data_IF_124641261026
#
_entry.id   IF_124641261026
#
_cell.length_a   1.000
_cell.length_b   1.000
_cell.length_c   1.000
_cell.angle_alpha   90.00
_cell.angle_beta   90.00
_cell.angle_gamma   90.00
#
_symmetry.space_group_name_H-M   'P 1'
#
loop_
_entity.id
_entity.type
_entity.pdbx_description
1 polymer ?
#
# COMPACT_ATOMS: atom_id res chain seq x y z
N UNK A 1 -20.40 -3.73 -15.69
CA UNK A 1 -19.35 -4.74 -15.97
C UNK A 1 -17.62 -4.43 -15.33
N UNK A 2 -17.41 -5.26 -14.48
CA UNK A 2 -15.99 -5.32 -13.83
C UNK A 2 -15.59 -5.73 -14.90
N UNK A 3 -14.15 -4.72 -15.19
CA UNK A 3 -12.95 -5.75 -15.85
C UNK A 3 -11.43 -5.51 -14.94
N UNK A 4 -11.57 -4.99 -14.06
CA UNK A 4 -10.21 -4.39 -13.17
C UNK A 4 -11.06 -4.45 -11.90
N UNK A 5 -9.84 -5.23 -10.94
CA UNK A 5 -10.21 -5.06 -8.94
C UNK A 5 -8.89 -4.83 -8.44
N UNK A 6 -8.93 -3.37 -8.15
CA UNK A 6 -7.00 -2.96 -7.79
C UNK A 6 -7.17 -2.86 -6.54
N UNK A 7 -6.67 -3.25 -5.90
CA UNK A 7 -6.33 -3.54 -4.38
C UNK A 7 -4.87 -2.35 -3.31
N UNK A 8 -5.25 -2.13 -2.22
CA UNK A 8 -4.44 -1.81 -1.35
C UNK A 8 -3.76 -2.72 -1.23
N UNK A 9 -2.12 -2.92 -0.58
CA UNK A 9 -1.68 -3.32 0.11
C UNK A 9 -1.32 -3.80 1.35
N UNK A 10 -0.85 -2.53 2.13
CA UNK A 10 -0.95 -2.58 3.62
C UNK A 10 -2.15 -2.56 4.47
N UNK A 11 -2.55 -3.32 5.02
CA UNK A 11 -3.87 -3.86 5.96
C UNK A 11 -4.85 -4.09 4.86
N UNK A 12 -4.64 -4.35 3.36
CA UNK A 12 -5.25 -5.04 2.97
C UNK A 12 -5.02 -6.32 2.34
N UNK A 13 -4.17 -6.27 1.49
CA UNK A 13 -3.09 -8.16 0.70
C UNK A 13 -2.41 -8.20 2.08
N UNK A 14 -1.84 -7.76 2.65
CA UNK A 14 -1.27 -7.84 3.75
C UNK A 14 -1.59 -7.30 5.63
N UNK A 15 -2.17 -7.85 6.31
CA UNK A 15 -2.41 -8.04 7.68
C UNK A 15 -1.90 -6.76 7.94
N UNK A 16 -1.95 -5.48 9.25
CA UNK A 16 -1.15 -5.00 10.06
C UNK A 16 -0.66 -6.14 10.73
N UNK A 17 0.24 -5.44 11.19
CA UNK A 17 0.94 -6.29 12.66
C UNK A 17 1.26 -4.79 13.31
N UNK A 18 1.14 -4.98 14.71
CA UNK A 18 1.65 -3.83 15.61
C UNK A 18 2.99 -3.96 15.98
N UNK A 19 3.70 -2.89 15.95
CA UNK A 19 5.30 -3.16 16.25
C UNK A 19 5.60 -1.48 16.50
N UNK A 20 6.71 -1.06 17.17
CA UNK A 20 7.14 -0.13 17.75
C UNK A 20 7.62 1.11 16.44
N UNK A 21 7.24 1.90 15.27
CA UNK A 21 7.30 2.45 14.64
C UNK A 21 9.49 2.98 14.93
N UNK A 22 9.47 2.94 15.69
CA UNK A 22 10.52 3.50 16.20
C UNK A 22 11.68 2.59 16.24
N UNK A 23 11.56 1.43 16.18
CA UNK A 23 12.39 0.38 16.12
C UNK A 23 12.92 0.00 15.00
N UNK A 24 11.92 0.81 13.90
CA UNK A 24 12.17 0.16 12.29
C UNK A 24 13.67 1.48 12.05
N UNK A 25 13.58 2.09 12.73
CA UNK A 25 14.59 3.59 12.40
C UNK A 25 15.74 3.11 12.82
N UNK A 26 15.83 2.58 14.24
CA UNK A 26 16.60 2.22 14.78
C UNK A 26 17.59 0.93 14.34
N UNK A 27 17.01 -0.17 13.42
CA UNK A 27 17.57 -0.80 12.94
C UNK A 27 18.53 -0.43 11.96
N UNK A 28 18.09 0.40 11.15
CA UNK A 28 18.70 1.27 10.30
C UNK A 28 19.50 2.47 10.62
N UNK A 29 19.24 2.71 11.61
CA UNK A 29 20.36 3.76 12.23
C UNK A 29 21.73 3.05 12.86
N UNK A 30 21.19 1.74 13.42
CA UNK A 30 22.63 1.06 13.51
C UNK A 30 23.31 0.20 12.66
N UNK A 31 22.97 0.05 11.86
CA UNK A 31 23.46 -0.40 10.23
C UNK A 31 24.15 0.50 9.64
N UNK A 32 23.40 1.89 9.50
CA UNK A 32 24.07 2.93 8.20
C UNK A 32 24.68 4.24 9.30
N UNK A 33 24.64 4.40 10.52
CA UNK A 33 25.41 5.13 11.32
C UNK A 33 25.74 4.88 12.76
N UNK A 34 26.31 3.92 12.98
CA UNK A 34 26.23 3.59 14.18
C UNK A 34 27.27 4.40 15.54
N UNK A 35 27.66 5.36 15.26
CA UNK A 35 28.35 6.23 16.24
C UNK A 35 27.20 7.29 16.46
N UNK A 36 26.18 7.42 16.02
CA UNK A 36 25.10 8.53 16.11
C UNK A 36 23.68 7.64 16.06
N UNK A 37 23.36 6.51 16.71
CA UNK A 37 22.46 5.33 16.55
C UNK A 37 20.84 6.63 16.64
N UNK A 38 20.87 7.00 17.96
CA UNK A 38 19.71 7.63 18.20
C UNK A 38 19.31 8.81 17.80
N UNK A 39 20.77 9.54 17.32
CA UNK A 39 20.42 11.04 16.52
C UNK A 39 19.90 10.82 15.47
N UNK A 40 20.37 9.58 15.02
CA UNK A 40 19.85 9.41 13.04
C UNK A 40 18.40 8.78 13.33
N UNK A 41 18.50 7.88 14.00
CA UNK A 41 17.42 6.97 14.36
C UNK A 41 16.02 8.53 14.61
N UNK A 42 16.23 9.22 14.97
CA UNK A 42 15.08 10.19 15.55
C UNK A 42 15.06 10.87 14.25
N UNK A 43 16.18 11.76 13.64
CA UNK A 43 15.73 12.26 12.55
C UNK A 43 15.35 11.55 11.30
N UNK A 44 15.41 10.26 10.82
CA UNK A 44 14.70 9.28 10.14
C UNK A 44 13.58 9.46 10.39
N UNK A 45 13.28 9.29 11.96
CA UNK A 45 11.60 9.14 12.20
C UNK A 45 11.15 10.51 11.63
N UNK A 46 11.43 11.52 12.07
CA UNK A 46 10.56 13.19 12.08
C UNK A 46 10.92 13.24 10.74
N UNK A 47 11.74 13.18 9.75
CA UNK A 47 11.65 13.21 8.08
C UNK A 47 10.53 11.93 7.25
N UNK A 48 10.51 10.96 8.45
CA UNK A 48 8.86 10.17 7.45
C UNK A 48 7.79 10.81 7.87
N UNK A 49 7.85 11.23 9.36
CA UNK A 49 6.62 11.87 9.73
C UNK A 49 6.40 12.91 9.08
N UNK A 50 7.48 13.95 8.36
CA UNK A 50 7.15 15.13 7.87
C UNK A 50 6.46 14.71 5.95
N UNK A 51 7.06 13.42 5.45
CA UNK A 51 6.86 12.80 4.36
C UNK A 51 5.31 12.38 4.55
N UNK A 52 4.92 11.34 5.93
CA UNK A 52 3.71 10.95 5.70
C UNK A 52 2.48 12.24 6.03
N UNK A 53 2.79 13.70 6.73
CA UNK A 53 2.13 14.51 7.03
C UNK A 53 1.59 15.23 5.55
N UNK A 54 2.33 15.26 4.53
CA UNK A 54 2.33 15.82 3.25
C UNK A 54 1.38 14.96 2.57
N UNK A 55 1.27 13.85 2.83
CA UNK A 55 0.56 12.59 2.04
C UNK A 55 -0.81 13.11 2.76
N UNK A 56 -0.85 13.47 4.15
CA UNK A 56 -2.46 13.31 4.48
C UNK A 56 -2.88 14.62 4.37
N UNK A 57 -2.03 15.66 4.31
CA UNK A 57 -2.50 16.85 4.35
C UNK A 57 -2.87 17.52 2.75
N UNK A 58 -1.61 17.15 1.68
CA UNK A 58 -1.39 17.71 0.39
C UNK A 58 -1.54 16.33 -0.44
N UNK A 59 -1.85 15.32 0.02
CA UNK A 59 -2.06 14.02 -1.04
C UNK A 59 -0.78 13.74 -1.83
N UNK A 60 0.98 14.23 -1.20
CA UNK A 60 2.00 13.77 -2.43
C UNK A 60 2.67 13.31 -1.60
N UNK A 61 3.18 12.66 -2.56
CA UNK A 61 4.22 11.39 -2.40
C UNK A 61 5.33 11.52 -1.39
N UNK A 62 6.15 10.93 -1.15
CA UNK A 62 7.37 11.13 -0.49
C UNK A 62 8.20 9.11 -1.07
N UNK A 63 9.79 9.61 -0.63
CA UNK A 63 10.34 8.49 -0.96
C UNK A 63 11.24 8.29 -0.15
N UNK A 64 11.52 6.82 0.10
CA UNK A 64 12.44 6.20 1.50
C UNK A 64 13.72 7.22 1.37
N UNK A 65 14.18 7.21 -0.34
CA UNK A 65 15.60 7.91 -0.05
C UNK A 65 15.19 9.37 -0.03
N UNK A 66 14.35 10.32 0.03
CA UNK A 66 14.40 11.77 0.52
C UNK A 66 14.40 11.54 2.15
N UNK A 67 13.40 10.36 2.95
CA UNK A 67 13.54 10.42 4.24
C UNK A 67 15.22 10.33 4.50
N UNK A 68 15.60 9.35 4.05
CA UNK A 68 17.74 9.36 4.10
C UNK A 68 18.14 10.37 4.03
N UNK A 69 17.70 11.28 3.18
CA UNK A 69 18.45 12.32 2.48
C UNK A 69 18.30 13.27 3.49
N UNK A 70 16.82 13.64 4.10
CA UNK A 70 16.49 15.06 5.03
C UNK A 70 17.26 14.19 6.48
N UNK A 71 17.62 13.19 6.62
CA UNK A 71 18.52 12.63 7.90
C UNK A 71 19.51 12.57 7.57
N UNK A 72 20.16 12.86 6.30
CA UNK A 72 21.54 13.05 6.42
C UNK A 72 22.11 11.70 6.68
N UNK A 73 21.39 10.74 6.12
CA UNK A 73 21.84 8.87 6.36
C UNK A 73 22.48 8.57 4.80
N UNK A 74 23.49 8.20 4.62
CA UNK A 74 23.97 7.59 3.55
C UNK A 74 24.01 5.83 3.82
N UNK A 75 22.47 5.40 3.26
CA UNK A 75 22.51 3.79 3.15
C UNK A 75 22.65 3.37 2.22
N UNK A 76 23.06 2.14 2.11
CA UNK A 76 23.56 0.62 0.94
C UNK A 76 22.78 -0.42 0.76
N UNK A 77 22.87 -0.76 0.11
CA UNK A 77 22.19 -1.82 -0.50
C UNK A 77 21.99 -3.14 1.16
N UNK A 78 23.35 -3.29 1.85
CA UNK A 78 23.32 -4.07 3.29
C UNK A 78 22.77 -3.11 4.29
N UNK A 79 22.26 -2.34 4.45
CA UNK A 79 21.75 -1.11 5.27
C UNK A 79 20.10 -1.47 5.48
N UNK A 80 20.15 -1.52 3.68
CA UNK A 80 18.54 -1.42 3.36
C UNK A 80 18.00 -3.23 3.21
N UNK A 81 18.57 -3.83 3.19
CA UNK A 81 18.72 -4.98 3.40
C UNK A 81 18.17 -5.29 5.22
N UNK A 82 19.21 -4.86 5.91
CA UNK A 82 19.04 -5.55 7.58
C UNK A 82 17.68 -4.36 7.89
N UNK A 83 17.30 -3.28 7.34
CA UNK A 83 16.21 -2.88 7.40
C UNK A 83 14.66 -3.65 6.87
N UNK A 84 14.67 -4.25 6.30
CA UNK A 84 13.52 -5.21 5.27
C UNK A 84 13.16 -6.33 6.14
N UNK A 85 14.72 -6.68 6.41
CA UNK A 85 14.66 -8.30 7.20
C UNK A 85 14.00 -8.22 8.44
N UNK A 86 14.37 -6.63 9.18
CA UNK A 86 13.69 -5.72 10.29
C UNK A 86 11.70 -6.12 9.88
N UNK A 87 11.32 -6.01 9.37
CA UNK A 87 10.28 -5.97 8.60
C UNK A 87 9.17 -6.97 7.86
N UNK A 88 10.39 -8.15 7.99
CA UNK A 88 9.51 -9.64 7.16
C UNK A 88 8.62 -10.24 8.19
N UNK A 89 8.66 -9.69 8.98
CA UNK A 89 7.14 -10.21 10.14
C UNK A 89 5.84 -9.53 9.44
N UNK A 90 5.79 -8.21 9.14
CA UNK A 90 4.83 -7.32 9.09
C UNK A 90 4.41 -7.72 7.04
N UNK A 91 5.24 -8.00 6.38
CA UNK A 91 4.94 -8.02 4.91
C UNK A 91 4.43 -8.92 4.36
N UNK A 92 4.02 -10.31 5.37
CA UNK A 92 3.69 -12.03 4.83
C UNK A 92 1.96 -11.77 3.83
N UNK A 93 1.81 -11.90 2.59
CA UNK A 93 0.43 -11.95 2.32
C UNK A 93 -0.67 -12.72 3.11
N UNK A 94 -1.49 -11.73 3.24
CA UNK A 94 -2.86 -13.16 3.58
C UNK A 94 -2.85 -14.31 2.98
N UNK A 95 -2.96 -15.18 3.83
CA UNK A 95 -3.44 -16.31 2.76
C UNK A 95 -4.45 -16.66 1.53
N UNK A 96 -5.83 -15.59 1.76
CA UNK A 96 -6.59 -15.63 0.76
C UNK A 96 -6.33 -15.22 -0.33
N UNK A 97 -5.32 -14.44 -0.30
CA UNK A 97 -4.64 -13.80 -1.73
C UNK A 97 -4.30 -14.26 -2.92
N UNK A 98 -3.27 -15.40 -2.64
CA UNK A 98 -3.21 -16.51 -3.94
C UNK A 98 -4.40 -16.96 -4.94
N UNK A 99 -5.48 -17.83 -3.93
CA UNK A 99 -6.37 -18.32 -4.02
C UNK A 99 -7.48 -17.20 -4.68
N UNK A 100 -7.43 -16.21 -4.18
CA UNK A 100 -8.63 -15.02 -4.73
C UNK A 100 -8.33 -14.14 -5.63
N UNK A 101 -7.41 -14.03 -6.12
CA UNK A 101 -6.73 -13.66 -7.03
C UNK A 101 -6.39 -14.61 -8.31
N UNK A 102 -6.14 -15.92 -8.26
CA UNK A 102 -6.15 -16.84 -9.30
C UNK A 102 -7.66 -16.77 -9.68
N UNK A 103 -8.66 -16.87 -8.60
CA UNK A 103 -10.19 -17.11 -9.16
C UNK A 103 -10.58 -15.95 -9.92
N UNK A 104 -10.15 -14.47 -9.52
CA UNK A 104 -9.92 -13.35 -10.44
C UNK A 104 -9.83 -12.97 -11.92
N UNK A 105 -8.57 -13.51 -12.30
CA UNK A 105 -8.20 -13.61 -13.54
C UNK A 105 -8.94 -15.20 -14.23
N UNK A 106 -9.21 -15.71 -13.43
CA UNK A 106 -9.75 -16.81 -14.69
C UNK A 106 -11.00 -16.73 -14.89
N UNK A 107 -11.45 -15.56 -14.30
CA UNK A 107 -12.97 -14.71 -14.45
C UNK A 107 -12.50 -13.75 -15.66
N UNK A 108 -11.88 -13.73 -16.34
CA UNK A 108 -11.00 -12.77 -17.05
C UNK A 108 -10.81 -11.24 -16.51
N UNK A 109 -10.84 -10.85 -15.03
CA UNK A 109 -10.73 -9.78 -14.72
C UNK A 109 -8.93 -9.17 -14.41
N UNK A 110 -8.89 -8.53 -14.61
CA UNK A 110 -7.31 -8.05 -13.89
C UNK A 110 -6.93 -7.30 -12.60
N UNK A 111 -6.24 -7.49 -12.62
CA UNK A 111 -5.91 -7.76 -11.04
C UNK A 111 -4.77 -6.18 -10.89
N UNK A 112 -5.09 -5.58 -9.75
CA UNK A 112 -3.94 -4.62 -9.75
C UNK A 112 -3.49 -3.78 -8.69
N UNK A 113 -2.71 -3.09 -8.11
CA UNK A 113 -2.32 -2.69 -7.16
C UNK A 113 -2.18 -1.45 -7.13
N UNK A 114 -2.41 -0.61 -5.75
CA UNK A 114 -2.02 0.73 -5.47
C UNK A 114 -1.40 1.13 -4.07
N UNK A 115 -0.31 1.04 -3.92
CA UNK A 115 0.16 1.37 -2.23
C UNK A 115 0.63 2.40 -2.13
N UNK A 116 -0.54 3.33 -0.85
CA UNK A 116 0.81 4.47 -0.76
C UNK A 116 1.81 4.00 0.56
N UNK A 117 3.04 4.33 0.04
CA UNK A 117 4.20 4.10 0.31
C UNK A 117 5.27 4.77 -0.21
N UNK A 118 6.10 4.99 1.41
CA UNK A 118 7.89 5.48 1.08
C UNK A 118 8.52 4.40 0.24
N UNK A 119 8.48 3.53 0.30
CA UNK A 119 9.14 2.43 -0.23
C UNK A 119 9.22 2.05 -1.43
N UNK A 120 10.63 1.43 -1.84
CA UNK A 120 10.84 1.60 -3.76
C UNK A 120 10.27 0.20 -3.97
N UNK A 121 9.30 0.10 -5.06
CA UNK A 121 8.70 -1.07 -6.06
C UNK A 121 9.70 -2.26 -6.03
N UNK A 122 10.76 -2.22 -5.99
CA UNK A 122 12.00 -3.20 -5.73
C UNK A 122 11.58 -4.00 -4.35
N UNK A 123 11.35 -3.55 -2.92
CA UNK A 123 10.83 -4.21 -1.68
C UNK A 123 9.46 -5.06 -1.98
N UNK A 124 8.82 -4.06 -2.18
CA UNK A 124 7.42 -4.38 -2.53
C UNK A 124 7.65 -5.89 -3.32
N UNK A 125 8.26 -5.97 -4.92
CA UNK A 125 7.70 -6.96 -5.46
C UNK A 125 8.78 -7.65 -5.26
N UNK A 126 9.95 -7.86 -4.43
CA UNK A 126 10.39 -9.18 -3.69
C UNK A 126 9.53 -9.14 -2.88
N UNK A 127 8.26 -8.61 -2.12
CA UNK A 127 7.97 -9.72 -0.72
C UNK A 127 6.49 -10.58 -1.57
N UNK A 128 6.09 -9.85 -2.81
CA UNK A 128 5.25 -10.62 -3.42
C UNK A 128 6.00 -11.43 -4.06
N UNK A 129 6.42 -11.81 -4.84
CA UNK A 129 7.84 -12.84 -5.45
C UNK A 129 8.16 -13.83 -4.12
N UNK A 130 8.18 -14.04 -3.01
CA UNK A 130 8.34 -14.50 -2.14
C UNK A 130 7.25 -14.93 -1.65
N UNK A 131 6.16 -14.99 -1.88
CA UNK A 131 4.96 -15.20 -1.68
C UNK A 131 4.15 -15.48 -2.63
N UNK A 132 4.77 -15.93 -3.90
CA UNK A 132 4.27 -16.44 -4.81
C UNK A 132 3.19 -15.78 -5.83
N UNK A 133 3.29 -14.55 -5.32
CA UNK A 133 1.79 -13.62 -6.19
C UNK A 133 1.99 -12.47 -7.00
N UNK A 134 3.25 -12.01 -7.33
CA UNK A 134 3.62 -11.40 -7.87
C UNK A 134 3.07 -11.55 -9.12
N UNK A 135 3.17 -12.39 -9.84
CA UNK A 135 2.94 -12.79 -11.26
C UNK A 135 1.51 -12.52 -11.04
N UNK A 136 0.35 -12.64 -10.39
CA UNK A 136 -0.94 -12.63 -10.56
C UNK A 136 -1.33 -11.28 -10.81
N UNK A 137 -0.65 -9.90 -10.63
CA UNK A 137 -0.88 -9.06 -10.47
C UNK A 137 -0.65 -8.21 -12.24
N UNK A 138 -1.15 -7.83 -12.91
CA UNK A 138 -1.22 -6.93 -14.56
C UNK A 138 -1.20 -5.61 -14.47
N UNK A 139 -0.92 -5.24 -13.04
CA UNK A 139 -0.19 -3.92 -13.03
C UNK A 139 0.02 -3.66 -11.73
N UNK A 140 1.06 -2.46 -11.12
CA UNK A 140 1.48 -1.97 -9.68
C UNK A 140 1.10 -0.80 -9.79
N UNK A 141 1.47 0.20 -9.23
CA UNK A 141 1.44 1.78 -9.00
C UNK A 141 1.51 1.46 -7.22
N UNK A 142 2.99 2.11 -7.04
CA UNK A 142 3.85 2.41 -6.11
C UNK A 142 3.86 3.89 -5.15
N UNK A 143 3.12 4.82 -4.81
CA UNK A 143 2.72 5.97 -4.84
C UNK A 143 4.40 6.89 -4.90
N UNK A 144 5.32 5.86 -4.06
CA UNK A 144 6.97 6.68 -3.94
C UNK A 144 7.22 6.70 -5.48
N UNK A 145 6.57 6.43 -6.31
CA UNK A 145 7.38 6.30 -7.92
C UNK A 145 6.35 7.62 -8.83
N UNK A 146 5.29 8.22 -8.14
CA UNK A 146 4.67 8.96 -8.71
C UNK A 146 4.03 10.09 -7.31
N UNK A 147 3.82 11.24 -8.22
CA UNK A 147 3.68 12.35 -7.49
C UNK A 147 2.55 12.41 -6.40
N UNK A 148 1.58 11.22 -6.92
CA UNK A 148 0.18 11.35 -5.71
C UNK A 148 0.18 10.22 -4.64
N UNK A 149 -0.71 10.72 -3.76
CA UNK A 149 -1.08 9.17 -3.11
C UNK A 149 -2.73 9.23 -2.39
N UNK A 150 -3.15 8.40 -2.33
CA UNK A 150 -4.62 8.33 -2.22
C UNK A 150 -5.01 8.83 -1.24
N UNK A 151 -6.09 9.82 -0.99
CA UNK A 151 -7.32 9.60 -2.13
C UNK A 151 -7.08 10.89 -3.45
N UNK A 152 -5.87 11.03 -3.53
CA UNK A 152 -5.84 12.35 -4.83
C UNK A 152 -6.39 11.24 -6.39
N UNK A 153 -7.26 11.76 -7.40
CA UNK A 153 -7.93 10.74 -8.28
C UNK A 153 -6.61 10.52 -9.23
N UNK A 154 -5.68 10.95 -9.15
CA UNK A 154 -4.53 10.57 -10.38
C UNK A 154 -3.90 9.48 -9.72
N UNK A 155 -3.56 9.13 -8.86
CA UNK A 155 -2.98 8.09 -8.18
C UNK A 155 -4.47 6.80 -8.35
N UNK A 156 -5.16 6.46 -8.76
CA UNK A 156 -6.21 5.90 -8.78
C UNK A 156 -6.06 5.79 -10.37
N UNK A 157 -5.74 6.77 -11.37
CA UNK A 157 -5.81 7.29 -12.27
C UNK A 157 -4.57 6.31 -13.14
N UNK A 158 -3.25 5.88 -12.89
CA UNK A 158 -2.25 5.34 -12.50
C UNK A 158 -2.81 4.38 -12.29
N UNK A 159 -3.22 3.56 -11.14
CA UNK A 159 -3.54 2.33 -11.34
C UNK A 159 -4.39 1.81 -12.14
N UNK A 160 -5.55 2.22 -12.90
CA UNK A 160 -6.54 2.06 -13.64
C UNK A 160 -5.49 2.10 -15.26
N UNK A 161 -4.71 2.75 -15.09
CA UNK A 161 -3.27 2.81 -16.60
C UNK A 161 -2.86 1.72 -16.74
N UNK A 162 -2.09 1.26 -15.54
CA UNK A 162 -1.69 0.22 -15.36
C UNK A 162 -1.92 -1.33 -15.62
N UNK A 163 -3.35 -1.36 -15.24
CA UNK A 163 -4.08 -2.26 -15.20
C UNK A 163 -5.18 -2.52 -17.10
N UNK A 164 -4.45 -1.10 -17.93
CA UNK A 164 -5.02 -0.85 -19.05
C UNK A 164 -6.57 -0.71 -18.84
N UNK A 165 -7.52 -0.67 -17.83
CA UNK A 165 -9.04 0.39 -18.11
C UNK A 165 -8.99 1.42 -17.75
N UNK A 166 -9.64 1.85 -18.95
CA UNK A 166 -10.08 3.52 -18.95
C UNK A 166 -11.25 3.88 -18.57
N UNK A 167 -12.15 3.23 -18.04
CA UNK A 167 -13.69 3.60 -17.84
C UNK A 167 -13.37 3.21 -16.36
N UNK A 168 -13.14 4.34 -15.21
CA UNK A 168 -13.22 3.97 -13.80
C UNK A 168 -14.84 2.76 -13.28
N UNK A 169 -15.78 3.15 -14.21
CA UNK A 169 -16.89 2.58 -13.87
C UNK A 169 -16.83 1.08 -14.14
N UNK A 170 -15.48 0.51 -14.53
CA UNK A 170 -15.53 -0.72 -14.79
C UNK A 170 -14.43 -1.08 -13.72
N UNK A 171 -14.03 -0.83 -13.08
CA UNK A 171 -12.82 -0.78 -11.85
C UNK A 171 -13.62 -0.89 -10.33
N UNK A 172 -13.20 -1.89 -9.63
CA UNK A 172 -13.61 -1.71 -8.28
C UNK A 172 -12.18 -2.01 -7.35
N UNK A 173 -11.79 -1.24 -6.70
CA UNK A 173 -11.24 -0.68 -5.75
C UNK A 173 -11.48 -1.18 -4.18
N UNK A 174 -10.18 -2.25 -3.34
CA UNK A 174 -10.28 -3.27 -2.43
C UNK A 174 -9.17 -2.26 -1.05
N UNK A 175 -9.87 -1.60 -0.10
CA UNK A 175 -8.62 -1.19 0.65
C UNK A 175 -9.53 -1.17 1.99
N UNK A 176 -9.00 -0.91 2.89
CA UNK A 176 -9.02 -1.09 4.93
C UNK A 176 -9.46 0.26 4.80
N UNK A 177 -8.89 1.31 4.07
CA UNK A 177 -9.21 3.11 4.59
C UNK A 177 -10.66 3.93 4.29
N UNK A 178 -11.74 4.19 5.28
CA UNK A 178 -12.29 4.46 4.30
C UNK A 178 -11.93 5.66 3.77
N UNK A 179 -11.01 6.90 4.21
CA UNK A 179 -10.65 7.55 3.35
C UNK A 179 -9.88 7.35 1.96
N UNK A 180 -8.75 6.93 2.30
CA UNK A 180 -7.67 6.93 1.54
C UNK A 180 -8.40 5.80 0.02
N UNK A 181 -8.68 5.23 0.30
CA UNK A 181 -9.54 3.51 -0.28
C UNK A 181 -10.90 3.84 -1.00
N UNK A 182 -11.52 4.18 0.35
CA UNK A 182 -12.87 4.27 -0.41
C UNK A 182 -13.90 5.60 -0.80
N UNK A 183 -13.46 6.60 0.04
CA UNK A 183 -14.01 7.79 -0.60
C UNK A 183 -13.13 8.29 -2.20
N UNK A 184 -11.37 8.00 -1.94
CA UNK A 184 -10.84 7.91 -2.99
C UNK A 184 -11.03 7.75 -4.02
N UNK A 185 -11.60 6.12 -4.19
CA UNK A 185 -11.72 5.31 -5.15
C UNK A 185 -13.36 5.97 -5.53
N UNK A 186 -13.96 6.40 -4.97
CA UNK A 186 -15.68 6.59 -5.41
C UNK A 186 -15.28 7.91 -5.75
N UNK A 187 -13.88 9.01 -5.57
CA UNK A 187 -14.01 10.37 -5.94
C UNK A 187 -13.56 10.24 -7.43
N UNK A 188 -12.42 9.03 -7.92
CA UNK A 188 -12.05 8.85 -9.10
C UNK A 188 -13.24 8.12 -9.86
N UNK A 189 -14.39 7.46 -8.96
CA UNK A 189 -15.50 6.83 -10.21
C UNK A 189 -15.94 5.65 -10.12
N UNK A 190 -14.48 4.51 -9.30
CA UNK A 190 -14.80 3.61 -9.32
C UNK A 190 -15.80 3.10 -7.63
N UNK A 191 -15.94 2.00 -8.17
CA UNK A 191 -16.91 0.94 -7.23
C UNK A 191 -16.09 0.73 -6.35
N UNK A 192 -16.59 0.72 -4.79
CA UNK A 192 -15.64 0.68 -3.31
C UNK A 192 -15.68 -0.55 -2.63
N UNK A 193 -14.75 -1.57 -2.38
CA UNK A 193 -14.71 -2.54 -0.97
C UNK A 193 -14.39 -2.17 -0.44
N UNK A 194 -15.07 -2.01 1.31
CA UNK A 194 -14.01 -1.81 2.14
C UNK A 194 -13.78 -3.43 2.85
N UNK A 195 -12.55 -4.03 3.07
CA UNK A 195 -12.52 -4.61 4.48
C UNK A 195 -11.82 -4.26 5.42
N UNK A 196 -12.50 -4.11 6.63
CA UNK A 196 -12.16 -3.51 7.61
C UNK A 196 -10.48 -4.21 8.81
N UNK A 197 -10.00 -3.72 9.01
CA UNK A 197 -9.06 -4.13 10.13
C UNK A 197 -8.71 -3.29 11.54
N UNK A 198 -8.65 -4.35 12.57
CA UNK A 198 -8.85 -3.66 13.80
C UNK A 198 -7.38 -3.54 14.37
N UNK A 199 -6.55 -3.37 13.57
CA UNK A 199 -5.04 -3.08 14.24
C UNK A 199 -4.74 -2.00 13.10
N UNK A 200 -4.83 -1.10 12.47
CA UNK A 200 -4.54 0.40 11.96
C UNK A 200 -3.91 1.12 13.32
N UNK A 201 -2.50 2.03 13.28
CA UNK A 201 -2.28 2.66 14.24
C UNK A 201 -3.18 3.83 14.07
N UNK A 202 -3.67 4.27 15.45
CA UNK A 202 -4.15 5.72 15.48
C UNK A 202 -3.75 6.63 15.17
N UNK A 203 -2.26 7.02 14.23
CA UNK A 203 -2.01 8.20 14.04
C UNK A 203 -2.04 7.83 12.08
N UNK A 204 -2.53 6.50 11.89
CA UNK A 204 -3.46 6.19 10.44
C UNK A 204 -4.74 6.57 10.50
N UNK A 205 -4.93 6.82 11.51
CA UNK A 205 -6.84 6.71 11.33
C UNK A 205 -6.81 8.78 10.85
N UNK A 206 -7.21 8.48 9.69
CA UNK A 206 -7.55 9.85 8.97
C UNK A 206 -8.81 9.92 9.30
N UNK A 207 -9.55 10.44 7.86
CA UNK A 207 -11.06 11.34 7.61
C UNK A 207 -11.75 10.00 7.64
N UNK A 208 -12.95 9.56 8.24
CA UNK A 208 -13.88 8.09 8.06
C UNK A 208 -15.06 8.41 6.93
N UNK A 209 -15.00 9.52 5.90
CA UNK A 209 -15.47 10.21 5.04
C UNK A 209 -15.10 8.72 4.09
N UNK A 210 -16.56 8.06 3.42
CA UNK A 210 -16.94 7.31 2.26
C UNK A 210 -17.91 6.13 2.96
N UNK A 211 -18.78 5.65 1.96
CA UNK A 211 -19.35 4.83 2.19
C UNK A 211 -19.40 3.79 1.10
N UNK A 212 -18.60 2.08 1.52
CA UNK A 212 -18.44 1.83 0.33
C UNK A 212 -19.51 1.08 -0.15
N UNK A 213 -19.54 0.49 -1.68
CA UNK A 213 -20.73 -0.25 -2.06
C UNK A 213 -20.87 -1.48 -1.39
N UNK A 214 -19.71 -2.25 -0.83
CA UNK A 214 -19.90 -3.56 0.11
C UNK A 214 -18.48 -3.46 1.11
N UNK A 215 -19.03 -3.78 2.09
CA UNK A 215 -18.21 -4.79 3.02
C UNK A 215 -17.75 -5.80 3.04
N UNK A 216 -16.54 -6.10 3.15
CA UNK A 216 -16.11 -8.04 3.38
C UNK A 216 -14.89 -8.17 5.05
N UNK A 217 -15.30 -8.88 5.31
CA UNK A 217 -14.45 -9.52 6.58
C UNK A 217 -13.48 -10.27 5.88
N UNK A 218 -13.23 -11.12 5.27
CA UNK A 218 -12.30 -11.87 4.37
C UNK A 218 -12.32 -11.52 2.62
N UNK A 219 -10.57 -11.73 2.41
CA UNK A 219 -10.09 -11.43 1.15
C UNK A 219 -10.89 -12.62 0.18
N UNK A 220 -11.04 -13.91 0.46
CA UNK A 220 -12.14 -14.86 -0.42
C UNK A 220 -13.31 -14.38 -0.61
N UNK A 221 -14.04 -13.43 0.07
CA UNK A 221 -15.68 -13.23 -0.37
C UNK A 221 -15.32 -12.27 -1.49
N UNK A 222 -14.52 -11.22 -2.41
CA UNK A 222 -14.19 -10.42 -3.21
C UNK A 222 -14.82 -11.03 -4.11
N UNK A 223 -14.90 -12.11 -5.01
CA UNK A 223 -14.64 -12.46 -6.13
C UNK A 223 -16.42 -13.23 -5.89
N UNK A 224 -16.91 -13.12 -5.13
CA UNK A 224 -18.22 -12.93 -4.65
C UNK A 224 -19.35 -11.72 -4.67
N UNK A 225 -18.72 -11.17 -3.86
CA UNK A 225 -19.28 -9.64 -3.79
C UNK A 225 -19.20 -8.79 -5.36
N UNK A 226 -18.35 -9.01 -6.39
CA UNK A 226 -18.22 -8.10 -7.37
C UNK A 226 -19.12 -9.28 -7.91
N UNK A 227 -19.57 -9.77 -8.04
CA UNK A 227 -20.58 -10.58 -9.34
C UNK A 227 -21.43 -10.06 -9.24
N UNK A 228 -22.31 -9.27 -8.74
CA UNK A 228 -23.51 -8.85 -9.37
C UNK A 228 -23.33 -7.17 -10.24
N UNK A 229 -22.06 -6.91 -9.96
CA UNK A 229 -21.21 -5.99 -11.12
C UNK A 229 -20.83 -5.93 -12.11
N UNK A 230 -20.70 -7.32 -12.60
CA UNK A 230 -20.06 -8.11 -14.02
C UNK A 230 -21.45 -7.88 -15.14
#
# INVERSE_FOLDING_TARGET
MVDAVIFDWGGTLTPWKTFDPAEEWLVLARAAAPDRVEEAAAALAAAAEDAWARSRNEHRSGTFAEVCAAAELVADEAHHRAYRDHLEFATWTDPDVEPMLTTLREAGIRVGLLSNTLWPREWHEEWLARDGVLDLFDGAVYTSEIPWTKPHPEAFAAAMDAVGVADPARCVFVGDRLFDDIYGAQNAGMRAVHIPHSAVPESQFGHTDGEPDAVVQHLAEIPDVIQPWR
#
